data_IF_996506581766
#
_entry.id   IF_996506581766
#
_cell.length_a   1.000
_cell.length_b   1.000
_cell.length_c   1.000
_cell.angle_alpha   90.00
_cell.angle_beta   90.00
_cell.angle_gamma   90.00
#
_symmetry.space_group_name_H-M   'P 1'
#
loop_
_entity.id
_entity.type
_entity.pdbx_description
1 polymer ?
#
# COMPACT_ATOMS: atom_id res chain seq x y z
N UNK A 1 -13.58 3.41 16.52
CA UNK A 1 -14.62 3.69 15.01
C UNK A 1 -14.80 5.29 15.11
N UNK A 2 -15.00 6.18 16.16
CA UNK A 2 -15.60 7.49 15.90
C UNK A 2 -14.23 8.19 15.80
N UNK A 3 -13.21 7.82 16.22
CA UNK A 3 -12.02 8.62 15.99
C UNK A 3 -11.90 8.78 14.34
N UNK A 4 -11.71 7.79 13.97
CA UNK A 4 -11.43 7.16 12.58
C UNK A 4 -12.49 8.01 11.27
N UNK A 5 -13.70 7.99 11.72
CA UNK A 5 -14.41 8.49 10.83
C UNK A 5 -14.60 10.09 10.89
N UNK A 6 -14.41 10.30 12.22
CA UNK A 6 -13.82 12.23 12.17
C UNK A 6 -13.00 12.78 11.34
N UNK A 7 -12.02 11.58 11.47
CA UNK A 7 -11.01 12.27 10.66
C UNK A 7 -10.98 12.22 8.92
N UNK A 8 -11.96 11.10 9.06
CA UNK A 8 -12.02 10.50 7.32
C UNK A 8 -13.51 11.66 6.81
N UNK A 9 -14.41 12.46 7.74
CA UNK A 9 -14.87 13.22 6.91
C UNK A 9 -14.78 14.87 7.46
N UNK A 10 -13.53 14.66 8.03
CA UNK A 10 -13.15 16.29 7.85
C UNK A 10 -12.05 17.39 7.03
N UNK A 11 -12.90 18.15 6.81
CA UNK A 11 -12.17 19.33 5.53
C UNK A 11 -10.55 19.51 6.21
N UNK A 12 -10.52 19.64 7.02
CA UNK A 12 -9.35 20.45 7.70
C UNK A 12 -8.71 19.66 8.75
N UNK A 13 -8.16 19.57 9.20
CA UNK A 13 -6.89 18.77 10.13
C UNK A 13 -7.25 19.21 11.87
N UNK A 14 -7.74 20.82 11.70
CA UNK A 14 -7.80 21.56 12.77
C UNK A 14 -8.90 21.57 13.33
N UNK A 15 -10.05 20.83 12.54
CA UNK A 15 -11.29 20.52 12.95
C UNK A 15 -11.69 19.39 13.49
N UNK A 16 -10.53 17.87 13.85
CA UNK A 16 -10.45 17.73 14.39
C UNK A 16 -9.75 17.10 15.54
N UNK A 17 -10.22 16.88 17.39
CA UNK A 17 -9.57 16.46 18.16
C UNK A 17 -9.12 15.31 17.78
N UNK A 18 -7.64 15.13 18.03
CA UNK A 18 -6.96 14.41 17.53
C UNK A 18 -6.29 13.02 18.45
N UNK A 19 -6.89 12.10 17.98
CA UNK A 19 -6.91 10.73 18.87
C UNK A 19 -5.43 10.74 20.00
N UNK A 20 -5.58 10.34 20.81
CA UNK A 20 -4.68 10.64 21.77
C UNK A 20 -3.89 9.33 21.81
N UNK A 21 -4.32 8.12 21.18
CA UNK A 21 -3.60 7.18 21.02
C UNK A 21 -2.39 6.85 19.03
N UNK A 22 -2.71 8.20 18.47
CA UNK A 22 -2.37 8.37 16.99
C UNK A 22 -1.24 9.05 17.50
N UNK A 23 0.13 9.00 16.50
CA UNK A 23 1.02 10.17 16.82
C UNK A 23 0.37 11.48 15.57
N UNK A 24 0.72 12.86 16.24
CA UNK A 24 0.44 13.70 15.34
C UNK A 24 1.17 13.55 13.94
N UNK A 25 1.01 14.29 12.95
CA UNK A 25 1.80 14.28 11.95
C UNK A 25 3.14 15.50 12.76
N UNK A 26 4.42 14.68 12.29
CA UNK A 26 6.04 15.10 12.12
C UNK A 26 6.64 15.15 11.27
N UNK A 27 7.47 16.28 11.24
CA UNK A 27 8.74 15.97 10.17
C UNK A 27 9.51 15.36 10.78
N UNK A 28 9.59 15.30 12.19
CA UNK A 28 10.93 14.51 13.17
C UNK A 28 10.59 13.05 13.51
N UNK A 29 10.93 12.30 12.03
CA UNK A 29 10.88 10.80 12.65
C UNK A 29 11.47 10.45 14.03
N UNK A 30 12.64 10.89 14.43
CA UNK A 30 13.16 10.38 15.75
C UNK A 30 13.07 10.92 16.59
N UNK A 31 12.34 12.03 16.63
CA UNK A 31 11.40 12.52 17.94
C UNK A 31 10.23 11.85 18.20
N UNK A 32 10.03 11.16 17.66
CA UNK A 32 9.17 9.94 17.85
C UNK A 32 9.35 8.96 19.02
N UNK A 33 8.94 9.24 20.14
CA UNK A 33 9.65 8.16 21.04
C UNK A 33 9.31 6.90 21.48
N UNK A 34 8.31 5.99 20.04
CA UNK A 34 7.80 5.08 20.00
C UNK A 34 7.93 4.22 18.83
N UNK A 35 8.80 2.82 18.75
CA UNK A 35 8.87 2.26 17.07
C UNK A 35 7.75 1.93 16.78
N UNK A 36 6.78 1.87 17.24
CA UNK A 36 5.63 1.68 16.53
C UNK A 36 5.00 2.73 15.76
N UNK A 37 5.17 4.45 16.21
CA UNK A 37 4.64 5.42 15.66
C UNK A 37 5.85 5.72 14.30
N UNK A 38 7.19 5.05 14.69
CA UNK A 38 8.12 5.71 13.76
C UNK A 38 7.98 4.58 12.01
N UNK A 39 7.54 3.39 12.94
CA UNK A 39 6.94 2.35 11.85
C UNK A 39 6.24 2.85 11.00
N UNK A 40 5.33 3.42 11.61
CA UNK A 40 3.66 4.09 10.99
C UNK A 40 3.93 5.14 9.77
N UNK A 41 5.18 6.07 10.73
CA UNK A 41 5.31 7.35 9.76
C UNK A 41 6.37 6.61 8.30
N UNK A 42 6.99 5.57 8.81
CA UNK A 42 8.35 4.92 7.51
C UNK A 42 7.42 4.81 6.35
N UNK A 43 6.46 3.95 6.87
CA UNK A 43 4.84 3.25 5.88
C UNK A 43 4.44 3.94 4.98
N UNK A 44 4.04 5.67 6.48
CA UNK A 44 3.24 6.49 5.15
C UNK A 44 4.33 7.07 4.50
N UNK A 45 5.12 7.48 4.82
CA UNK A 45 6.17 8.17 3.68
C UNK A 45 6.73 7.16 2.65
N UNK A 46 6.99 5.85 2.41
CA UNK A 46 6.90 4.90 1.69
C UNK A 46 5.97 4.73 0.78
N UNK A 47 4.27 5.09 1.29
CA UNK A 47 2.87 4.52 0.98
C UNK A 47 3.16 6.05 -0.05
N UNK A 48 3.33 7.11 0.58
CA UNK A 48 3.38 8.62 -0.09
C UNK A 48 4.49 8.77 -1.88
N UNK A 49 6.08 8.24 -1.74
CA UNK A 49 6.38 8.06 -2.22
C UNK A 49 6.12 7.22 -3.51
N UNK A 50 5.70 6.00 -3.13
CA UNK A 50 4.91 5.21 -4.35
C UNK A 50 3.65 5.94 -5.07
N UNK A 51 2.85 6.85 -4.36
CA UNK A 51 1.98 7.76 -4.87
C UNK A 51 2.58 8.53 -6.01
N UNK A 52 3.76 9.17 -5.74
CA UNK A 52 3.87 10.52 -6.13
C UNK A 52 4.90 9.70 -7.93
N UNK A 53 5.71 8.91 -7.44
CA UNK A 53 6.29 7.83 -8.52
C UNK A 53 5.30 7.11 -9.50
N UNK A 54 3.84 6.81 -9.25
CA UNK A 54 2.91 6.08 -10.09
C UNK A 54 2.35 7.37 -10.85
N UNK A 55 2.19 8.87 -9.82
CA UNK A 55 1.39 9.80 -10.55
C UNK A 55 2.89 11.02 -11.44
N UNK A 56 4.11 10.62 -11.49
CA UNK A 56 5.37 10.21 -11.99
C UNK A 56 5.14 9.97 -13.55
N UNK A 57 4.90 8.19 -12.97
CA UNK A 57 4.64 8.06 -14.57
C UNK A 57 3.27 8.13 -15.68
N UNK A 58 2.37 8.87 -15.25
CA UNK A 58 1.23 9.68 -16.04
C UNK A 58 2.10 10.66 -16.39
N UNK A 59 2.71 11.37 -15.82
CA UNK A 59 3.23 12.57 -16.58
C UNK A 59 4.19 12.41 -17.80
N UNK A 60 5.22 11.25 -17.61
CA UNK A 60 5.90 10.39 -18.34
C UNK A 60 5.50 10.15 -19.68
N UNK A 61 4.49 9.67 -19.74
CA UNK A 61 3.37 8.84 -20.65
C UNK A 61 2.49 10.19 -21.62
N UNK A 62 2.36 11.50 -20.49
CA UNK A 62 1.77 12.24 -21.27
C UNK A 62 3.00 13.19 -21.95
N UNK A 63 4.02 13.08 -21.28
CA UNK A 63 4.97 14.49 -22.23
C UNK A 63 5.54 13.52 -23.40
N UNK A 64 6.02 12.09 -23.26
CA UNK A 64 6.36 11.28 -24.14
C UNK A 64 5.12 10.86 -25.35
N UNK A 65 3.95 10.92 -25.00
CA UNK A 65 2.70 10.87 -26.13
C UNK A 65 2.71 9.16 -26.23
N UNK A 66 2.84 8.32 -25.23
CA UNK A 66 3.32 6.88 -24.83
C UNK A 66 2.53 6.09 -24.48
N UNK A 67 1.48 6.56 -23.41
CA UNK A 67 0.40 6.11 -22.84
C UNK A 67 -0.21 5.00 -23.34
N UNK A 68 -0.54 3.66 -23.03
CA UNK A 68 -1.63 2.67 -23.04
C UNK A 68 -2.46 3.24 -23.78
N UNK A 69 -3.24 2.15 -24.34
CA UNK A 69 -4.74 2.48 -24.95
C UNK A 69 -6.07 2.54 -24.19
N UNK A 70 -5.83 1.95 -23.03
CA UNK A 70 -6.71 1.96 -22.08
C UNK A 70 -5.93 2.57 -20.91
N UNK A 71 -7.07 2.92 -19.97
CA UNK A 71 -6.74 3.53 -18.89
C UNK A 71 -6.53 2.38 -17.91
N UNK A 72 -7.09 1.79 -17.71
CA UNK A 72 -6.62 0.47 -16.49
C UNK A 72 -5.12 -0.04 -16.71
N UNK A 73 -4.93 -0.38 -18.43
CA UNK A 73 -3.26 -0.59 -18.79
C UNK A 73 -2.34 0.24 -18.44
N UNK A 74 -2.60 1.81 -18.36
CA UNK A 74 -1.86 3.09 -17.97
C UNK A 74 -1.74 2.52 -16.67
N UNK A 75 -2.87 2.26 -15.45
CA UNK A 75 -2.54 2.81 -13.95
C UNK A 75 -1.98 1.21 -13.25
N UNK A 76 -1.85 -0.11 -14.32
CA UNK A 76 -0.99 -1.21 -13.86
C UNK A 76 0.19 -0.89 -14.45
N UNK A 77 0.38 0.03 -15.57
CA UNK A 77 2.02 0.60 -16.00
C UNK A 77 2.68 1.33 -14.78
N UNK A 78 1.84 2.46 -14.25
CA UNK A 78 1.81 3.32 -13.53
C UNK A 78 2.81 2.83 -12.07
N UNK A 79 1.19 1.82 -11.53
CA UNK A 79 1.55 0.66 -10.31
C UNK A 79 2.74 0.24 -10.29
N UNK A 80 3.37 -0.69 -11.92
CA UNK A 80 4.59 -1.53 -11.73
C UNK A 80 5.89 -0.59 -12.24
N UNK A 81 5.61 0.62 -12.28
CA UNK A 81 6.70 1.39 -12.19
C UNK A 81 7.06 1.92 -11.13
N UNK A 82 5.93 2.78 -10.01
CA UNK A 82 6.91 2.86 -9.08
C UNK A 82 7.06 1.67 -7.84
N UNK A 83 6.39 0.78 -7.92
CA UNK A 83 6.70 -0.68 -7.54
C UNK A 83 8.62 -0.99 -7.35
N UNK A 84 8.80 -0.93 -9.05
CA UNK A 84 9.61 -1.18 -9.56
C UNK A 84 10.93 -0.22 -9.18
N UNK A 85 10.73 0.92 -9.18
CA UNK A 85 11.28 2.12 -8.72
C UNK A 85 11.89 1.99 -7.16
N UNK A 86 11.07 1.74 -6.37
CA UNK A 86 11.11 1.58 -5.13
C UNK A 86 11.93 0.25 -4.84
N UNK A 87 12.16 -0.71 -5.41
CA UNK A 87 12.36 -2.04 -5.26
C UNK A 87 13.71 -2.35 -6.22
N UNK A 88 14.36 -1.40 -7.02
CA UNK A 88 15.41 -1.48 -7.61
C UNK A 88 16.22 -1.01 -6.69
N UNK A 89 17.43 -1.70 -6.89
CA UNK A 89 18.77 -1.47 -6.06
C UNK A 89 18.58 -2.15 -4.50
N UNK A 90 17.92 -2.66 -4.34
CA UNK A 90 17.55 -3.75 -2.97
C UNK A 90 19.18 -3.78 -2.16
N UNK A 91 19.87 -4.35 -2.94
CA UNK A 91 20.87 -5.15 -2.58
C UNK A 91 21.84 -4.38 -2.55
N UNK A 92 22.30 -3.38 -3.11
CA UNK A 92 23.07 -2.27 -2.95
C UNK A 92 22.66 -0.92 -1.91
N UNK A 93 21.68 -0.97 -1.40
CA UNK A 93 21.34 -0.09 -0.63
C UNK A 93 21.38 -1.05 0.64
N UNK A 94 20.66 -1.80 0.64
CA UNK A 94 21.25 -3.22 2.05
C UNK A 94 22.61 -3.31 2.48
N UNK A 95 23.49 -3.31 1.60
CA UNK A 95 24.87 -3.50 1.81
C UNK A 95 25.61 -2.00 2.25
N UNK A 96 24.49 -0.85 1.90
CA UNK A 96 25.66 0.89 1.90
C UNK A 96 25.02 1.11 3.49
N UNK A 97 23.92 0.44 4.04
CA UNK A 97 22.94 0.72 5.16
C UNK A 97 23.55 -0.66 5.93
N UNK A 98 24.14 -1.38 5.80
CA UNK A 98 24.10 -2.63 6.74
C UNK A 98 23.07 -3.41 7.15
N UNK A 99 22.41 -3.74 6.51
CA UNK A 99 21.10 -4.27 6.23
C UNK A 99 21.05 -5.45 5.86
N UNK A 100 19.97 -6.26 5.94
CA UNK A 100 19.84 -7.51 5.10
C UNK A 100 18.90 -6.88 3.57
N UNK A 101 19.35 -7.79 2.93
CA UNK A 101 18.00 -7.46 1.64
C UNK A 101 16.82 -8.01 2.18
N UNK A 102 16.38 -8.81 2.35
CA UNK A 102 15.28 -9.28 3.42
C UNK A 102 14.21 -8.16 4.17
N UNK A 103 15.42 -7.10 5.01
CA UNK A 103 14.90 -6.74 5.72
C UNK A 103 14.28 -5.33 4.82
N UNK A 104 15.43 -4.74 3.79
CA UNK A 104 14.41 -3.65 3.47
C UNK A 104 14.02 -4.25 2.31
N UNK A 105 13.53 -5.09 1.51
CA UNK A 105 12.68 -5.19 0.83
C UNK A 105 10.93 -5.35 1.31
N UNK A 106 10.94 -6.39 2.72
CA UNK A 106 9.87 -6.46 3.60
C UNK A 106 9.44 -4.99 4.12
N UNK A 107 10.22 -4.28 4.31
CA UNK A 107 9.97 -2.78 4.67
C UNK A 107 9.65 -1.73 3.84
N UNK A 108 9.78 -1.95 2.17
CA UNK A 108 8.93 -1.36 1.06
C UNK A 108 7.99 -1.94 0.32
N UNK A 109 7.95 -3.45 0.88
CA UNK A 109 7.24 -4.10 0.15
C UNK A 109 5.69 -3.82 1.07
N UNK A 110 5.85 -3.97 2.10
CA UNK A 110 5.02 -3.14 3.11
C UNK A 110 4.71 -1.80 2.80
N UNK A 111 5.44 -0.87 2.64
CA UNK A 111 5.11 0.36 2.00
C UNK A 111 4.00 0.49 0.82
N UNK A 112 4.47 -0.28 0.15
CA UNK A 112 3.76 -0.19 -1.46
C UNK A 112 2.44 -0.77 -0.96
N UNK A 113 1.95 -2.08 -0.49
CA UNK A 113 0.88 -2.82 0.19
C UNK A 113 -0.15 -1.78 0.77
N UNK A 114 0.69 -0.92 1.94
CA UNK A 114 -0.50 0.27 2.65
C UNK A 114 -0.55 1.16 1.11
N UNK A 115 -0.06 1.50 0.16
CA UNK A 115 -0.36 2.40 -0.84
C UNK A 115 -1.71 1.79 -1.60
N UNK A 116 -1.64 0.78 -1.96
CA UNK A 116 -2.33 0.39 -2.54
C UNK A 116 -3.87 0.27 -1.72
N UNK A 117 -3.43 -0.19 -0.28
CA UNK A 117 -4.94 0.14 0.69
C UNK A 117 -5.04 1.66 0.31
N UNK A 118 -4.82 2.61 0.66
CA UNK A 118 -4.91 3.98 0.78
C UNK A 118 -5.62 4.46 -0.57
N UNK A 119 -4.95 3.75 -2.20
CA UNK A 119 -5.24 4.11 -2.95
C UNK A 119 -7.09 3.74 -2.96
N UNK A 120 -7.38 2.66 -2.74
CA UNK A 120 -7.85 1.81 -2.21
C UNK A 120 -9.53 2.14 -2.06
N UNK A 121 -8.91 2.89 -0.38
CA UNK A 121 -9.67 3.38 0.51
C UNK A 121 -10.36 5.07 -0.33
N UNK A 122 -9.48 5.92 -0.83
CA UNK A 122 -10.03 6.79 -1.51
C UNK A 122 -10.38 6.67 -2.84
N UNK A 123 -10.87 5.57 -3.74
CA UNK A 123 -11.01 5.75 -4.48
C UNK A 123 -12.51 5.19 -4.48
N UNK A 124 -13.56 6.06 -5.10
CA UNK A 124 -15.07 6.11 -5.34
C UNK A 124 -15.72 4.49 -5.10
N UNK A 125 -16.66 4.78 -4.00
CA UNK A 125 -17.70 3.20 -4.03
C UNK A 125 -17.41 2.18 -5.55
N UNK A 126 -18.11 3.35 -6.36
CA UNK A 126 -18.38 2.45 -7.56
C UNK A 126 -17.62 2.39 -8.53
N UNK A 127 -16.08 2.52 -8.31
CA UNK A 127 -14.98 2.43 -9.07
C UNK A 127 -14.22 1.43 -8.50
N UNK A 128 -14.17 1.23 -7.20
CA UNK A 128 -12.98 0.38 -6.21
C UNK A 128 -13.27 -0.98 -7.03
N UNK A 129 -14.02 -1.45 -7.19
CA UNK A 129 -14.11 -2.74 -8.22
C UNK A 129 -13.86 -2.78 -9.27
N UNK A 130 -13.06 -1.91 -9.97
CA UNK A 130 -13.04 -2.00 -10.95
C UNK A 130 -13.98 -1.43 -12.10
N UNK A 131 -13.70 -0.86 -13.40
CA UNK A 131 -14.84 -0.24 -14.34
C UNK A 131 -13.30 0.27 -15.50
N UNK A 132 -14.22 0.85 -16.79
CA UNK A 132 -13.29 1.70 -17.68
C UNK A 132 -12.18 2.48 -17.69
N UNK A 133 -12.17 2.95 -16.42
CA UNK A 133 -11.54 3.95 -15.86
C UNK A 133 -10.01 3.53 -15.08
N UNK A 134 -10.81 2.28 -14.00
CA UNK A 134 -9.92 2.10 -13.09
C UNK A 134 -9.93 0.49 -13.19
N UNK A 135 -8.53 -0.47 -12.99
CA UNK A 135 -8.77 -1.73 -12.66
C UNK A 135 -8.85 -1.74 -11.50
N UNK A 136 -9.67 -3.70 -10.98
CA UNK A 136 -9.98 -4.36 -9.96
C UNK A 136 -8.80 -4.08 -9.03
N UNK A 137 -9.57 -3.72 -7.87
CA UNK A 137 -8.13 -3.67 -6.69
C UNK A 137 -7.17 -4.90 -6.19
N UNK A 138 -7.86 -6.51 -6.72
CA UNK A 138 -7.55 -7.11 -7.10
C UNK A 138 -6.55 -7.82 -7.99
N UNK A 139 -6.37 -7.14 -9.35
CA UNK A 139 -5.57 -6.83 -10.18
C UNK A 139 -4.45 -5.93 -9.86
N UNK A 140 -4.65 -4.50 -9.15
CA UNK A 140 -3.65 -3.80 -8.64
C UNK A 140 -2.94 -3.94 -7.37
N UNK A 141 -3.35 -4.92 -6.65
CA UNK A 141 -2.47 -5.67 -5.34
C UNK A 141 -1.98 -6.36 -6.41
N UNK A 142 -2.91 -7.45 -6.76
CA UNK A 142 -1.24 -8.63 -7.69
C UNK A 142 -0.33 -8.03 -8.08
N UNK A 143 -0.48 -6.92 -8.83
CA UNK A 143 0.59 -6.50 -9.80
C UNK A 143 1.77 -5.50 -8.81
N UNK A 144 0.94 -4.87 -7.96
CA UNK A 144 2.58 -4.42 -6.72
C UNK A 144 2.65 -6.04 -5.46
N UNK A 145 2.44 -7.06 -5.38
CA UNK A 145 2.59 -7.51 -4.46
C UNK A 145 3.54 -8.71 -5.10
N UNK A 146 2.80 -9.33 -6.37
CA UNK A 146 3.53 -10.89 -7.13
C UNK A 146 4.82 -10.48 -7.27
N UNK A 147 5.69 -11.44 -7.18
CA UNK A 147 7.18 -11.50 -7.34
C UNK A 147 8.19 -11.16 -6.32
N UNK A 148 7.56 -10.62 -4.86
CA UNK A 148 8.37 -10.74 -4.09
C UNK A 148 9.27 -12.42 -3.46
N UNK A 149 10.01 -12.24 -2.96
CA UNK A 149 11.15 -13.16 -2.71
C UNK A 149 10.73 -13.56 -1.40
N UNK A 150 9.97 -13.25 -0.88
CA UNK A 150 10.24 -13.00 0.72
C UNK A 150 9.56 -14.51 1.27
N UNK A 151 10.06 -14.61 2.33
CA UNK A 151 10.14 -16.05 3.53
C UNK A 151 8.65 -15.97 3.50
N UNK A 152 7.77 -17.22 3.68
CA UNK A 152 6.54 -17.24 4.20
C UNK A 152 5.99 -16.98 5.62
N UNK A 153 7.00 -16.59 6.54
CA UNK A 153 6.67 -16.22 7.82
C UNK A 153 7.23 -14.48 8.08
N UNK A 154 7.36 -13.99 6.90
CA UNK A 154 7.79 -12.26 6.77
C UNK A 154 6.37 -11.65 7.54
N UNK A 155 7.17 -10.48 7.90
CA UNK A 155 6.03 -9.09 8.59
C UNK A 155 5.60 -9.06 7.53
N UNK A 156 5.74 -9.30 6.32
CA UNK A 156 5.14 -8.28 5.05
C UNK A 156 3.86 -9.36 4.68
N UNK A 157 3.88 -10.49 4.63
CA UNK A 157 2.68 -11.24 4.54
C UNK A 157 1.63 -11.04 5.80
N UNK A 158 2.16 -11.41 7.07
CA UNK A 158 1.29 -11.00 8.28
C UNK A 158 0.26 -9.71 8.08
N UNK A 159 1.51 -8.17 7.78
CA UNK A 159 0.64 -7.27 7.32
C UNK A 159 -0.28 -6.61 6.07
N UNK A 160 -0.07 -7.47 5.54
CA UNK A 160 -0.50 -7.60 3.48
C UNK A 160 -1.98 -8.62 4.33
N UNK A 161 -2.35 -9.74 4.98
CA UNK A 161 -3.22 -10.27 5.51
C UNK A 161 -4.27 -9.25 5.90
N UNK A 162 -4.00 -8.78 7.25
CA UNK A 162 -4.26 -7.79 8.06
C UNK A 162 -5.01 -6.49 7.33
N UNK A 163 -4.28 -5.98 5.96
CA UNK A 163 -5.01 -4.89 5.64
C UNK A 163 -5.94 -5.45 4.42
N UNK A 164 -5.68 -6.43 4.39
CA UNK A 164 -6.75 -7.56 3.50
C UNK A 164 -7.70 -7.22 4.25
N UNK A 165 -8.08 -8.57 5.31
CA UNK A 165 -9.18 -8.55 6.42
C UNK A 165 -9.88 -7.17 6.35
N UNK A 166 -9.10 -6.28 7.00
CA UNK A 166 -9.71 -4.64 6.73
C UNK A 166 -10.65 -4.22 6.22
N UNK A 167 -10.11 -4.65 4.41
CA UNK A 167 -10.82 -4.19 3.15
C UNK A 167 -12.27 -5.25 3.44
N UNK A 168 -11.63 -6.60 3.72
CA UNK A 168 -12.85 -7.45 3.31
C UNK A 168 -14.17 -7.30 4.68
N UNK A 169 -13.81 -6.75 6.22
CA UNK A 169 -14.56 -6.06 6.48
C UNK A 169 -14.93 -4.98 6.87
N UNK A 170 -14.30 -3.79 5.92
CA UNK A 170 -15.03 -2.52 5.59
C UNK A 170 -16.38 -2.81 4.67
N UNK A 171 -16.23 -3.81 3.55
CA UNK A 171 -17.38 -4.19 2.41
C UNK A 171 -18.14 -5.31 3.51
N UNK A 172 -17.73 -5.61 4.35
CA UNK A 172 -19.22 -6.72 4.64
C UNK A 172 -18.67 -8.01 4.46
N UNK A 173 -17.30 -8.20 3.55
CA UNK A 173 -17.55 -9.94 3.05
C UNK A 173 -16.86 -10.95 3.76
N UNK A 174 -17.67 -11.83 3.43
CA UNK A 174 -17.31 -12.91 4.41
C UNK A 174 -15.71 -13.71 4.71
N UNK A 175 -15.69 -13.84 5.63
CA UNK A 175 -14.11 -14.47 6.05
C UNK A 175 -13.86 -15.54 6.47
N UNK A 176 -14.32 -16.69 6.06
CA UNK A 176 -15.06 -17.67 5.97
C UNK A 176 -13.41 -18.54 5.84
N UNK A 177 -12.15 -18.64 5.66
CA UNK A 177 -11.16 -18.85 5.19
C UNK A 177 -10.23 -19.33 6.55
N UNK A 178 -9.53 -20.64 6.25
CA UNK A 178 -8.41 -21.17 7.37
C UNK A 178 -7.36 -21.21 6.26
N UNK A 179 -6.07 -20.63 6.79
CA UNK A 179 -4.78 -21.18 6.39
C UNK A 179 -3.61 -21.34 6.79
N UNK A 180 -2.94 -21.99 7.01
CA UNK A 180 -1.54 -22.65 7.54
C UNK A 180 -0.69 -21.66 7.37
N UNK A 181 -0.26 -20.61 6.83
CA UNK A 181 0.30 -19.47 6.85
C UNK A 181 -0.13 -17.97 6.45
N UNK A 182 0.71 -16.95 6.82
CA UNK A 182 0.12 -15.70 6.63
C UNK A 182 0.24 -15.30 4.77
N UNK A 183 1.13 -15.83 4.52
CA UNK A 183 1.00 -16.11 2.97
C UNK A 183 -0.25 -16.45 1.99
N UNK A 184 -0.27 -17.64 2.52
CA UNK A 184 -1.43 -18.72 2.13
C UNK A 184 -2.71 -17.53 2.73
N UNK A 185 -3.00 -17.18 3.58
CA UNK A 185 -4.08 -16.49 3.64
C UNK A 185 -4.01 -15.13 2.91
N UNK A 186 -3.23 -14.35 2.61
CA UNK A 186 -2.88 -13.54 1.01
C UNK A 186 -3.59 -13.88 0.33
N UNK A 187 -2.67 -14.74 -0.19
CA UNK A 187 -2.76 -15.75 -1.56
C UNK A 187 -4.82 -15.99 -1.86
N UNK A 188 -4.97 -16.24 -0.36
CA UNK A 188 -6.60 -16.79 -0.31
C UNK A 188 -7.90 -15.46 -0.20
N UNK A 189 -7.26 -14.43 0.38
CA UNK A 189 -7.95 -13.25 0.39
C UNK A 189 -7.90 -12.90 -0.84
N UNK A 190 -6.87 -12.84 -1.88
CA UNK A 190 -6.83 -12.02 -3.09
C UNK A 190 -7.92 -12.75 -4.07
N UNK A 191 -8.13 -14.21 -4.25
CA UNK A 191 -8.79 -15.25 -4.57
C UNK A 191 -10.03 -14.92 -4.51
N UNK A 192 -10.31 -14.78 -3.67
CA UNK A 192 -12.12 -14.15 -2.73
C UNK A 192 -11.90 -12.66 -3.28
N UNK A 193 -11.67 -11.86 -3.51
CA UNK A 193 -11.25 -10.34 -3.82
C UNK A 193 -11.92 -10.17 -5.06
N UNK A 194 -11.36 -11.23 -6.26
CA UNK A 194 -11.60 -11.32 -7.66
C UNK A 194 -12.49 -12.02 -7.94
#
# INVERSE_FOLDING_TARGET
>A
MAAAQSLITAEQTSDVSWPADIPLPSADRDGLNNIQHMAAFDLVALALAFALLHEFQHVMFCADKCAPSTRPEEEIACDTYARTFMTSELAAYAKVHGHDFAQVQNKRAMGITLAAVIVHAMTPPHARWGNCEYPPITERLTAMIRGYTLPADSSFWAFTACALIALMRQENLPLDIVAYSNKEMVEMLLDRLG
#
